data_IF_062978137590
#
_entry.id   IF_062978137590
#
_cell.length_a   1.000
_cell.length_b   1.000
_cell.length_c   1.000
_cell.angle_alpha   90.00
_cell.angle_beta   90.00
_cell.angle_gamma   90.00
#
_symmetry.space_group_name_H-M   'P 1'
#
loop_
_entity.id
_entity.type
_entity.pdbx_description
1 polymer ?
#
# COMPACT_ATOMS: atom_id res chain seq x y z
N UNK A 1 -9.28 26.33 12.71
CA UNK A 1 -7.94 26.42 12.54
C UNK A 1 -7.66 25.45 11.59
N UNK A 2 -6.89 24.97 10.40
CA UNK A 2 -6.28 23.94 9.92
C UNK A 2 -5.71 23.07 10.80
N UNK A 3 -6.03 21.65 10.82
CA UNK A 3 -5.00 20.92 11.71
C UNK A 3 -4.38 20.32 10.68
N UNK A 4 -2.76 21.02 11.05
CA UNK A 4 -1.34 19.83 10.60
C UNK A 4 -1.90 19.48 10.76
N UNK A 5 -1.22 18.23 9.70
CA UNK A 5 -1.36 16.78 10.16
C UNK A 5 0.66 16.57 10.46
N UNK A 6 0.91 15.79 11.83
CA UNK A 6 2.04 15.43 12.41
C UNK A 6 2.76 13.85 11.88
N UNK A 7 4.10 14.49 11.70
CA UNK A 7 5.01 12.95 11.71
C UNK A 7 4.52 11.83 12.75
N UNK A 8 4.17 12.12 13.96
CA UNK A 8 3.46 11.50 14.69
C UNK A 8 2.65 10.84 14.88
N UNK A 9 1.51 11.57 14.11
CA UNK A 9 -0.13 10.99 13.62
C UNK A 9 0.11 9.57 12.60
N UNK A 10 0.86 10.28 11.43
CA UNK A 10 1.18 9.23 10.67
C UNK A 10 1.78 7.70 11.06
N UNK A 11 2.95 7.94 11.92
CA UNK A 11 3.42 6.41 12.63
C UNK A 11 2.44 5.87 13.32
N UNK A 12 1.50 6.59 14.47
CA UNK A 12 0.75 5.90 14.96
C UNK A 12 -0.03 4.99 14.32
N UNK A 13 -0.74 5.66 12.96
CA UNK A 13 -1.51 5.06 12.15
C UNK A 13 -0.99 3.51 11.42
N UNK A 14 0.56 3.64 11.15
CA UNK A 14 1.62 2.99 10.73
C UNK A 14 1.05 1.57 11.94
N UNK A 15 1.43 1.82 13.41
CA UNK A 15 1.79 1.16 14.45
C UNK A 15 -0.01 0.49 14.51
N UNK A 16 -1.26 1.27 14.24
CA UNK A 16 -2.68 1.09 14.43
C UNK A 16 -2.65 -0.50 13.32
N UNK A 17 -2.01 0.17 12.19
CA UNK A 17 -2.11 -0.85 11.16
C UNK A 17 -1.54 -2.39 11.06
N UNK A 18 -0.34 -2.43 11.37
CA UNK A 18 0.13 -3.64 12.32
C UNK A 18 -0.19 -4.52 13.74
N UNK A 19 -1.27 -3.74 14.17
CA UNK A 19 -1.84 -4.54 15.19
C UNK A 19 -3.01 -4.98 14.73
N UNK A 20 -3.69 -4.82 13.43
CA UNK A 20 -4.82 -5.61 12.71
C UNK A 20 -6.24 -5.42 13.22
N UNK A 21 -5.99 -4.42 14.63
CA UNK A 21 -7.21 -4.42 15.46
C UNK A 21 -8.27 -3.09 14.66
N UNK A 22 -9.32 -3.45 14.22
CA UNK A 22 -10.32 -3.01 13.59
C UNK A 22 -10.92 -2.01 14.36
N UNK A 23 -10.64 -1.64 16.13
CA UNK A 23 -10.80 -1.05 17.05
C UNK A 23 -10.47 0.09 16.30
N UNK A 24 -8.96 0.14 16.76
CA UNK A 24 -7.74 1.10 16.78
C UNK A 24 -7.61 1.19 15.43
N UNK A 25 -7.16 0.29 14.09
CA UNK A 25 -7.36 1.16 13.01
C UNK A 25 -8.40 2.38 12.31
N UNK A 26 -9.87 1.62 13.15
CA UNK A 26 -10.71 2.58 12.77
C UNK A 26 -10.61 4.13 13.35
N UNK A 27 -10.47 4.23 14.55
CA UNK A 27 -10.16 6.13 14.75
C UNK A 27 -9.38 6.68 14.27
N UNK A 28 -8.25 6.22 13.20
CA UNK A 28 -7.86 7.28 11.93
C UNK A 28 -8.37 7.23 11.36
N UNK A 29 -9.61 6.48 10.84
CA UNK A 29 -9.57 6.41 9.79
C UNK A 29 -11.86 7.61 9.32
N UNK A 30 -11.73 8.58 8.41
CA UNK A 30 -12.87 9.27 8.44
C UNK A 30 -13.86 8.54 7.97
N UNK A 31 -15.49 8.10 8.31
CA UNK A 31 -16.46 7.70 7.93
C UNK A 31 -16.74 7.21 6.35
N UNK A 32 -16.38 8.35 5.72
CA UNK A 32 -16.29 8.41 3.88
C UNK A 32 -14.96 8.12 3.55
N UNK A 33 -14.36 7.68 4.11
CA UNK A 33 -12.71 7.37 3.68
C UNK A 33 -12.75 6.33 2.17
N UNK A 34 -11.96 7.18 1.45
CA UNK A 34 -11.72 6.61 0.14
C UNK A 34 -10.13 6.00 0.05
N UNK A 35 -10.50 4.73 0.02
CA UNK A 35 -8.83 4.14 -0.10
C UNK A 35 -8.43 3.19 -1.13
N UNK A 36 -7.61 3.91 -1.92
CA UNK A 36 -7.23 3.26 -3.27
C UNK A 36 -5.82 2.03 -3.16
N UNK A 37 -5.70 1.81 -3.84
CA UNK A 37 -4.30 0.35 -3.65
C UNK A 37 -4.08 0.50 -5.47
N UNK A 38 -3.37 0.92 -5.58
CA UNK A 38 -3.78 0.84 -7.21
C UNK A 38 -2.77 -0.59 -7.16
N UNK A 39 -2.69 -1.88 -8.22
CA UNK A 39 -1.99 -2.61 -8.64
C UNK A 39 -2.97 -3.95 -8.92
N UNK A 40 -2.63 -4.97 -9.73
CA UNK A 40 -2.85 -6.02 -10.45
C UNK A 40 -4.71 -6.82 -9.49
N UNK A 41 -5.63 -6.03 -9.68
CA UNK A 41 -6.76 -6.76 -8.68
C UNK A 41 -6.51 -8.65 -9.05
N UNK A 42 -6.35 -8.91 -10.32
CA UNK A 42 -6.86 -10.54 -10.51
C UNK A 42 -5.76 -11.00 -9.88
N UNK A 43 -4.52 -10.55 -9.56
CA UNK A 43 -3.48 -11.29 -8.51
C UNK A 43 -3.10 -11.15 -7.25
N UNK A 44 -3.65 -9.40 -6.79
CA UNK A 44 -3.57 -9.30 -5.76
C UNK A 44 -5.04 -8.70 -5.23
N UNK A 45 -5.83 -9.49 -4.43
CA UNK A 45 -7.56 -9.17 -4.44
C UNK A 45 -7.43 -7.88 -3.53
N UNK A 46 -6.14 -7.57 -2.33
CA UNK A 46 -6.83 -6.30 -1.50
C UNK A 46 -6.07 -5.18 -2.60
N UNK A 47 -5.87 -4.97 -4.07
CA UNK A 47 -5.81 -3.76 -4.81
C UNK A 47 -7.30 -3.85 -5.12
N UNK A 48 -7.56 -2.16 -5.70
CA UNK A 48 -8.61 -1.63 -5.81
C UNK A 48 -9.50 -0.51 -5.03
N UNK A 49 -10.59 0.34 -4.95
CA UNK A 49 -11.07 1.00 -4.60
C UNK A 49 -11.58 0.56 -3.80
N UNK A 50 -11.29 0.81 -2.21
CA UNK A 50 -12.29 0.51 -1.13
C UNK A 50 -13.10 1.75 -0.69
N UNK A 51 -14.86 2.11 -0.16
CA UNK A 51 -15.13 3.42 -0.24
C UNK A 51 -15.96 3.30 1.49
N UNK A 52 -15.63 3.83 1.92
CA UNK A 52 -15.95 4.35 3.37
C UNK A 52 -15.85 3.15 4.63
N UNK A 53 -15.31 3.62 5.57
CA UNK A 53 -14.85 2.64 6.50
C UNK A 53 -14.67 1.27 6.87
N UNK A 54 -15.73 0.73 6.99
CA UNK A 54 -16.36 -0.58 6.75
C UNK A 54 -15.11 -1.39 5.90
N UNK A 55 -15.22 -0.74 4.96
CA UNK A 55 -14.61 -1.34 3.59
C UNK A 55 -13.29 -0.97 3.56
N UNK A 56 -12.45 -0.09 3.92
CA UNK A 56 -11.59 0.17 4.50
C UNK A 56 -10.86 -0.69 5.58
N UNK A 57 -11.30 -0.98 6.47
CA UNK A 57 -11.17 -1.97 7.87
C UNK A 57 -10.93 -3.19 7.04
N UNK A 58 -11.83 -3.57 6.58
CA UNK A 58 -12.08 -5.08 5.71
C UNK A 58 -10.91 -5.28 5.01
N UNK A 59 -10.81 -4.55 3.90
CA UNK A 59 -9.50 -4.78 3.34
C UNK A 59 -8.01 -4.90 4.56
N UNK A 60 -8.02 -4.27 5.19
CA UNK A 60 -6.76 -4.20 6.09
C UNK A 60 -6.58 -5.46 7.55
N UNK A 61 -7.73 -5.39 7.67
CA UNK A 61 -7.62 -6.61 8.82
C UNK A 61 -8.66 -8.34 8.18
N UNK A 62 -8.92 -8.15 7.07
CA UNK A 62 -9.21 -9.64 6.20
C UNK A 62 -8.62 -10.12 5.29
N UNK A 63 -9.15 -9.20 4.03
CA UNK A 63 -8.66 -9.30 2.46
C UNK A 63 -7.14 -9.31 2.64
N UNK A 64 -6.42 -8.50 2.98
CA UNK A 64 -4.95 -8.22 2.55
C UNK A 64 -4.19 -9.51 3.43
N UNK A 65 -4.66 -9.99 4.84
CA UNK A 65 -4.11 -10.94 5.56
C UNK A 65 -4.63 -12.54 5.25
N UNK A 66 -5.54 -12.54 4.64
CA UNK A 66 -5.73 -13.38 3.48
C UNK A 66 -4.76 -14.27 2.75
N UNK A 67 -4.51 -12.95 2.49
CA UNK A 67 -3.16 -12.85 0.88
C UNK A 67 -2.11 -12.84 1.31
N UNK A 68 -1.29 -12.08 2.27
CA UNK A 68 0.19 -11.99 2.72
C UNK A 68 -0.04 -11.48 4.24
N UNK A 69 1.12 -12.02 4.42
CA UNK A 69 1.73 -12.16 5.76
C UNK A 69 2.76 -11.22 6.02
N UNK A 70 2.60 -9.82 6.80
CA UNK A 70 3.80 -8.28 6.43
C UNK A 70 4.69 -8.82 7.71
N UNK A 71 5.42 -9.04 7.40
CA UNK A 71 6.70 -9.31 8.40
C UNK A 71 7.96 -8.32 8.56
N UNK A 72 7.56 -7.06 7.58
CA UNK A 72 8.37 -5.97 8.32
C UNK A 72 7.82 -4.69 7.13
N UNK A 73 7.56 -3.73 8.09
CA UNK A 73 7.01 -2.16 7.00
C UNK A 73 7.96 -1.34 7.68
N UNK A 74 9.12 -0.54 6.99
CA UNK A 74 10.10 0.69 6.80
C UNK A 74 9.50 1.74 6.06
N UNK A 75 9.55 2.38 7.18
CA UNK A 75 9.23 3.69 6.63
C UNK A 75 10.66 4.29 6.07
N UNK A 76 11.11 4.44 4.88
CA UNK A 76 12.27 5.46 3.91
C UNK A 76 12.27 6.50 4.62
N UNK A 77 10.67 7.38 3.65
CA UNK A 77 10.92 8.77 3.43
C UNK A 77 9.21 8.91 4.13
N UNK A 78 9.13 10.08 4.76
CA UNK A 78 7.76 10.57 5.47
C UNK A 78 7.68 11.97 5.24
N UNK A 79 7.43 12.80 4.31
CA UNK A 79 6.26 13.91 4.47
C UNK A 79 5.33 14.36 5.06
N UNK A 80 5.13 15.53 5.77
CA UNK A 80 4.05 15.91 6.00
C UNK A 80 3.83 17.69 5.54
N UNK A 81 2.74 17.90 5.09
CA UNK A 81 2.18 19.38 4.72
C UNK A 81 0.80 19.70 4.73
N UNK A 82 0.59 20.49 5.39
CA UNK A 82 -0.57 21.41 5.90
C UNK A 82 -1.51 19.63 6.61
N UNK A 83 -2.65 19.63 5.91
CA UNK A 83 -3.20 18.48 5.87
C UNK A 83 -3.28 16.87 5.19
N UNK A 84 -1.80 16.88 4.96
CA UNK A 84 -1.07 15.87 3.54
C UNK A 84 -0.28 14.67 4.47
N UNK A 85 -0.14 14.19 3.59
CA UNK A 85 1.39 13.32 3.94
C UNK A 85 1.46 12.14 3.07
N UNK A 86 2.61 12.26 2.76
CA UNK A 86 3.19 11.19 1.88
C UNK A 86 4.10 9.93 2.80
N UNK A 87 4.30 9.13 2.23
CA UNK A 87 5.53 8.13 2.59
C UNK A 87 6.08 7.39 1.53
N UNK A 88 7.11 7.07 1.32
CA UNK A 88 7.55 5.89 0.75
C UNK A 88 8.46 4.86 1.69
N UNK A 89 7.69 3.52 1.54
CA UNK A 89 8.27 2.02 2.58
C UNK A 89 8.78 1.02 1.38
N UNK A 90 9.50 0.66 2.48
CA UNK A 90 9.58 -1.23 2.20
C UNK A 90 8.73 -2.02 2.99
N UNK A 91 8.29 -3.03 2.04
CA UNK A 91 7.16 -3.82 2.58
C UNK A 91 8.10 -5.23 1.99
N UNK A 92 8.13 -6.46 3.15
CA UNK A 92 8.61 -7.49 3.58
C UNK A 92 6.95 -8.55 3.77
N UNK A 93 6.58 -9.46 3.19
CA UNK A 93 5.78 -10.10 3.28
C UNK A 93 6.43 -12.20 2.74
N UNK A 94 5.04 -12.48 3.10
CA UNK A 94 5.26 -13.80 2.97
C UNK A 94 3.90 -14.10 2.23
N UNK A 95 3.84 -14.89 1.33
CA UNK A 95 2.82 -14.79 0.17
C UNK A 95 2.31 -16.22 0.87
N UNK A 96 0.51 -16.08 1.63
CA UNK A 96 0.26 -17.39 2.37
C UNK A 96 -0.08 -18.05 1.46
N UNK A 97 -0.48 -18.56 0.67
CA UNK A 97 -0.55 -19.51 -0.43
C UNK A 97 0.66 -20.56 -1.15
N UNK A 98 1.75 -19.68 -1.29
CA UNK A 98 3.26 -20.46 -1.47
C UNK A 98 4.40 -20.73 -0.63
N UNK A 99 4.25 -19.68 0.23
CA UNK A 99 5.65 -19.03 1.08
C UNK A 99 6.29 -18.13 0.85
N UNK A 100 6.23 -18.00 -0.38
CA UNK A 100 6.72 -16.86 -0.75
C UNK A 100 7.27 -15.84 -0.31
N UNK A 101 8.81 -15.50 -0.32
CA UNK A 101 8.59 -13.58 0.14
C UNK A 101 8.48 -13.08 -1.05
N UNK A 102 7.93 -11.89 -0.58
CA UNK A 102 7.81 -10.83 -1.51
C UNK A 102 8.10 -9.45 -1.11
N UNK A 103 9.16 -9.05 -1.79
CA UNK A 103 9.31 -7.44 -0.98
C UNK A 103 9.17 -6.79 -2.07
N UNK A 104 8.78 -5.60 -1.70
CA UNK A 104 8.00 -4.24 -2.79
C UNK A 104 8.17 -2.85 -2.14
N UNK A 105 8.82 -1.91 -2.76
CA UNK A 105 8.42 -0.51 -2.23
C UNK A 105 6.97 -0.14 -2.69
N UNK A 106 6.49 0.61 -2.33
CA UNK A 106 5.40 1.85 -2.36
C UNK A 106 5.80 3.13 -1.73
N UNK A 107 4.67 4.03 -2.62
CA UNK A 107 4.56 5.57 -2.21
C UNK A 107 3.12 5.36 -1.73
N UNK A 108 2.90 6.04 -0.69
CA UNK A 108 1.52 5.99 -0.02
C UNK A 108 1.22 7.71 0.35
N UNK A 109 0.13 7.83 -0.37
CA UNK A 109 -0.26 9.59 -0.34
C UNK A 109 -1.49 9.77 1.02
N UNK A 110 -2.33 10.48 1.67
CA UNK A 110 -2.71 10.33 2.28
C UNK A 110 -3.17 12.47 2.29
N UNK A 111 -4.43 12.44 2.41
CA UNK A 111 -5.56 13.82 3.10
C UNK A 111 -6.08 13.38 3.90
N UNK A 112 -6.23 14.42 5.12
CA UNK A 112 -6.41 14.35 6.14
C UNK A 112 -7.66 15.21 6.41
N UNK A 113 -8.68 15.00 7.39
CA UNK A 113 -9.46 15.50 7.24
C UNK A 113 -10.03 15.76 9.38
N UNK A 114 -9.76 16.14 10.05
CA UNK A 114 -10.32 16.30 11.73
C UNK A 114 -9.48 15.42 12.33
N UNK A 115 -8.14 15.50 11.41
CA UNK A 115 -7.28 13.59 12.49
C UNK A 115 -7.53 12.77 11.57
N UNK A 116 -8.19 12.73 10.90
CA UNK A 116 -8.89 11.44 10.00
C UNK A 116 -8.13 11.40 8.50
N UNK A 117 -7.96 9.83 8.36
CA UNK A 117 -7.64 9.26 7.30
C UNK A 117 -9.04 9.95 6.07
N UNK A 118 -9.03 10.98 5.05
CA UNK A 118 -10.03 10.97 4.45
C UNK A 118 -9.92 10.49 3.02
N UNK A 119 -8.73 10.07 2.53
CA UNK A 119 -8.08 9.75 1.34
C UNK A 119 -6.72 9.48 1.52
N UNK A 120 -6.86 7.82 1.18
CA UNK A 120 -5.32 7.23 1.01
C UNK A 120 -5.26 6.27 -0.78
N UNK A 121 -4.16 6.76 -1.04
CA UNK A 121 -3.65 6.09 -2.35
C UNK A 121 -2.06 5.51 -1.93
N UNK A 122 -2.57 4.03 -2.20
CA UNK A 122 -0.79 3.44 -2.73
C UNK A 122 -0.27 3.31 -4.11
N UNK A 123 0.75 3.77 -4.31
CA UNK A 123 1.22 3.21 -5.79
C UNK A 123 2.56 2.17 -5.36
N UNK A 124 2.16 1.02 -6.23
CA UNK A 124 3.66 0.32 -6.00
C UNK A 124 4.43 -0.26 -7.44
N UNK A 125 5.37 -0.35 -7.56
CA UNK A 125 5.82 -1.33 -9.59
C UNK A 125 4.63 -2.86 -9.35
N UNK A 126 3.63 -2.65 -9.92
CA UNK A 126 2.89 -3.12 -10.16
C UNK A 126 3.61 -5.02 -11.05
N UNK A 127 3.78 -4.39 -12.25
CA UNK A 127 5.08 -5.41 -12.63
C UNK A 127 6.18 -6.26 -11.72
N UNK A 128 6.50 -5.42 -11.13
CA UNK A 128 7.88 -6.58 -10.09
C UNK A 128 7.17 -7.17 -9.19
N UNK A 129 6.07 -6.56 -8.68
CA UNK A 129 5.20 -7.28 -7.42
C UNK A 129 4.22 -8.45 -8.36
N UNK A 130 4.13 -8.23 -9.50
CA UNK A 130 3.50 -9.60 -10.34
C UNK A 130 3.92 -10.58 -10.49
N UNK A 131 5.33 -10.27 -10.97
CA UNK A 131 6.30 -11.51 -11.06
C UNK A 131 6.94 -12.05 -9.98
N UNK A 132 6.87 -11.62 -8.63
CA UNK A 132 7.05 -12.07 -7.29
C UNK A 132 6.06 -13.13 -7.08
N UNK A 133 4.44 -12.51 -7.12
CA UNK A 133 3.65 -12.89 -6.56
C UNK A 133 3.01 -14.50 -7.80
N UNK A 134 3.61 -14.41 -9.18
CA UNK A 134 3.53 -15.40 -9.77
C UNK A 134 5.00 -16.74 -9.71
N UNK A 135 5.88 -15.96 -9.09
CA UNK A 135 7.15 -16.81 -8.91
C UNK A 135 7.95 -17.09 -10.29
N UNK A 136 7.64 -15.79 -11.58
CA UNK A 136 8.09 -16.07 -12.65
C UNK A 136 8.56 -14.90 -13.75
N UNK A 137 8.97 -14.84 -14.53
CA UNK A 137 8.64 -13.21 -15.08
C UNK A 137 8.14 -13.66 -16.30
N UNK A 138 7.05 -12.24 -16.37
CA UNK A 138 6.33 -12.18 -17.28
C UNK A 138 6.95 -12.01 -18.90
N UNK A 139 6.02 -13.06 -19.63
CA UNK A 139 6.72 -12.85 -20.85
C UNK A 139 6.21 -11.49 -22.14
N UNK A 140 6.74 -10.64 -21.76
CA UNK A 140 6.65 -9.81 -22.69
C UNK A 140 6.97 -9.38 -24.21
N UNK A 141 7.38 -10.69 -24.59
CA UNK A 141 7.86 -10.52 -26.06
C UNK A 141 7.06 -10.18 -27.51
N UNK A 142 6.12 -10.63 -26.84
CA UNK A 142 4.65 -10.75 -27.77
C UNK A 142 4.04 -9.15 -27.93
N UNK A 143 4.43 -8.77 -27.23
CA UNK A 143 3.90 -6.91 -27.01
C UNK A 143 5.02 -5.61 -27.30
N UNK A 144 6.24 -6.25 -27.32
CA UNK A 144 7.50 -5.14 -27.45
C UNK A 144 8.06 -5.56 -28.95
N UNK A 145 8.02 -4.42 -29.59
CA UNK A 145 9.07 -4.18 -30.45
C UNK A 145 10.16 -3.26 -29.80
N UNK A 146 11.17 -4.07 -29.23
CA UNK A 146 11.94 -3.96 -28.39
C UNK A 146 13.24 -2.38 -29.04
N UNK A 147 13.46 -1.46 -29.18
CA UNK A 147 14.27 -0.85 -29.01
C UNK A 147 14.27 -0.85 -27.43
N UNK A 148 15.87 -1.56 -26.96
CA UNK A 148 16.60 -0.69 -25.49
C UNK A 148 17.03 0.43 -25.86
N UNK A 149 15.99 1.42 -25.04
CA UNK A 149 16.92 2.68 -24.66
C UNK A 149 18.64 2.47 -24.83
N UNK A 150 19.77 3.03 -24.87
CA UNK A 150 21.04 2.57 -24.63
C UNK A 150 20.99 3.12 -22.99
N UNK A 151 21.69 2.72 -22.35
CA UNK A 151 22.07 3.03 -21.23
C UNK A 151 20.87 2.95 -20.13
N UNK A 152 20.09 2.56 -20.33
CA UNK A 152 19.04 2.05 -19.22
C UNK A 152 19.26 0.86 -18.53
N UNK A 153 20.43 0.79 -17.33
CA UNK A 153 20.00 -0.35 -16.35
C UNK A 153 18.94 -1.35 -15.68
N UNK A 154 19.12 -2.51 -15.49
CA UNK A 154 17.82 -3.00 -14.73
C UNK A 154 17.80 -2.29 -13.88
N UNK A 155 16.40 -2.14 -12.97
CA UNK A 155 15.79 -1.65 -11.62
C UNK A 155 16.52 -2.82 -10.85
#
# INVERSE_FOLDING_TARGET
>A
MPVTVSKQLVRDFYDARMSRDPNIIGRFLHDDVDWWITGPVDLIPFCGQWRGKAAAIDVMCRIAPSCITVSKCSIEELLVDDDRAAVFNRITSTQNRTGRTISYQRAEFFVFRQDKIATYRSIMDSFDIAEQVLGHQIDVTPAVNMVKAPGVAPA
#
